data_IF_551061604451
#
_entry.id   IF_551061604451
#
_cell.length_a   1.000
_cell.length_b   1.000
_cell.length_c   1.000
_cell.angle_alpha   90.00
_cell.angle_beta   90.00
_cell.angle_gamma   90.00
#
_symmetry.space_group_name_H-M   'P 1'
#
loop_
_entity.id
_entity.type
_entity.pdbx_description
1 polymer ?
#
# COMPACT_ATOMS: atom_id res chain seq x y z
N UNK A 1 -66.16 28.63 -13.28
CA UNK A 1 -65.94 30.07 -13.19
C UNK A 1 -64.10 30.37 -13.55
N UNK A 2 -64.23 30.71 -14.52
CA UNK A 2 -64.93 32.33 -15.27
C UNK A 2 -62.79 32.47 -15.06
N UNK A 3 -61.79 32.85 -16.20
CA UNK A 3 -62.07 33.73 -16.90
C UNK A 3 -60.97 34.33 -16.42
N UNK A 4 -59.86 34.66 -17.57
CA UNK A 4 -59.98 35.12 -18.87
C UNK A 4 -58.73 35.68 -19.43
N UNK A 5 -58.12 35.89 -20.44
CA UNK A 5 -57.46 37.17 -21.11
C UNK A 5 -57.02 38.05 -20.64
N UNK A 6 -55.18 38.92 -21.87
CA UNK A 6 -55.51 38.87 -22.87
C UNK A 6 -53.57 39.17 -23.28
N UNK A 7 -53.58 39.06 -24.40
CA UNK A 7 -53.75 39.60 -25.95
C UNK A 7 -52.82 41.29 -25.59
N UNK A 8 -51.77 40.90 -26.71
CA UNK A 8 -51.63 41.83 -27.74
C UNK A 8 -50.65 43.23 -27.12
N UNK A 9 -49.43 43.56 -28.24
CA UNK A 9 -49.34 43.29 -29.55
C UNK A 9 -48.45 44.23 -30.29
N UNK A 10 -48.03 44.12 -31.02
CA UNK A 10 -47.65 44.60 -32.40
C UNK A 10 -46.54 46.12 -32.20
N UNK A 11 -45.21 46.13 -32.75
CA UNK A 11 -45.15 46.29 -34.08
C UNK A 11 -43.51 46.71 -34.40
N UNK A 12 -43.35 45.77 -35.82
CA UNK A 12 -41.66 46.67 -36.26
C UNK A 12 -42.11 47.93 -37.02
N UNK A 13 -41.66 48.17 -38.06
CA UNK A 13 -40.23 47.63 -38.59
C UNK A 13 -39.23 48.87 -39.17
N UNK A 14 -38.21 48.20 -39.89
CA UNK A 14 -37.95 48.95 -41.17
C UNK A 14 -36.18 50.15 -41.11
N UNK A 15 -35.39 49.23 -41.89
CA UNK A 15 -34.81 50.30 -43.10
C UNK A 15 -33.62 50.70 -42.54
N UNK A 16 -32.38 49.90 -42.97
CA UNK A 16 -31.81 50.08 -43.90
C UNK A 16 -30.24 51.28 -43.86
N UNK A 17 -29.51 50.80 -44.64
CA UNK A 17 -28.14 51.26 -45.14
C UNK A 17 -27.33 51.29 -44.79
N UNK A 18 -26.61 50.32 -45.97
CA UNK A 18 -24.64 50.17 -46.27
C UNK A 18 -24.67 51.94 -46.68
N UNK A 19 -23.49 52.06 -46.75
CA UNK A 19 -22.52 51.97 -47.75
C UNK A 19 -20.64 51.34 -46.85
N UNK A 20 -20.14 50.52 -48.20
CA UNK A 20 -19.46 49.74 -48.16
C UNK A 20 -18.44 50.89 -49.02
N UNK A 21 -16.76 51.44 -47.91
CA UNK A 21 -16.17 51.74 -48.15
C UNK A 21 -14.72 50.31 -48.05
N UNK A 22 -14.21 50.29 -48.85
CA UNK A 22 -13.13 49.32 -48.93
C UNK A 22 -11.62 50.49 -48.84
N UNK A 23 -10.84 49.13 -47.78
CA UNK A 23 -9.69 49.89 -47.51
C UNK A 23 -8.67 48.61 -47.84
N UNK A 24 -7.69 49.35 -49.01
CA UNK A 24 -7.05 48.03 -49.46
C UNK A 24 -5.59 47.84 -48.29
N UNK A 25 -4.67 46.58 -48.89
CA UNK A 25 -3.53 46.14 -48.63
C UNK A 25 -2.99 46.96 -47.27
N UNK A 26 -2.73 45.90 -46.09
CA UNK A 26 -1.54 46.11 -45.53
C UNK A 26 -0.67 44.64 -45.38
N UNK A 27 0.51 44.46 -45.94
CA UNK A 27 1.11 43.14 -45.33
C UNK A 27 1.42 42.97 -44.09
N UNK A 28 0.93 41.81 -43.54
CA UNK A 28 0.87 40.92 -42.51
C UNK A 28 2.30 41.12 -42.52
N UNK A 29 3.16 41.65 -41.18
CA UNK A 29 4.21 41.26 -40.82
C UNK A 29 4.21 39.84 -39.88
N UNK A 30 4.64 39.43 -40.14
CA UNK A 30 4.62 37.68 -39.82
C UNK A 30 5.08 37.84 -38.15
N UNK A 31 4.56 37.73 -37.32
CA UNK A 31 5.11 37.52 -35.89
C UNK A 31 5.17 36.33 -35.94
N UNK A 32 6.30 35.48 -36.28
CA UNK A 32 6.81 34.12 -35.59
C UNK A 32 6.55 34.30 -34.28
N UNK A 33 5.51 33.89 -33.85
CA UNK A 33 5.45 33.35 -32.14
C UNK A 33 6.04 31.62 -32.37
N UNK A 34 7.54 31.71 -31.67
CA UNK A 34 7.23 30.23 -31.59
C UNK A 34 6.27 29.51 -30.52
N UNK A 35 5.92 28.30 -31.55
CA UNK A 35 5.09 27.37 -30.39
C UNK A 35 6.04 26.71 -29.60
N UNK A 36 5.22 27.39 -28.39
CA UNK A 36 5.95 26.65 -26.84
C UNK A 36 5.29 25.80 -26.93
N UNK A 37 5.20 24.66 -27.58
CA UNK A 37 4.95 23.68 -27.47
C UNK A 37 4.69 22.89 -25.64
N UNK A 38 3.31 22.93 -25.59
CA UNK A 38 3.00 22.39 -23.95
C UNK A 38 4.19 20.92 -24.08
N UNK A 39 4.77 20.54 -23.26
CA UNK A 39 5.39 19.58 -22.93
C UNK A 39 4.61 18.66 -22.48
N UNK A 40 3.29 18.11 -22.58
CA UNK A 40 2.48 17.55 -21.35
C UNK A 40 3.57 17.20 -20.66
N UNK A 41 3.40 16.94 -19.49
CA UNK A 41 3.94 16.76 -18.23
C UNK A 41 4.15 14.94 -18.44
N UNK A 42 4.90 14.15 -19.10
CA UNK A 42 5.16 12.88 -18.97
C UNK A 42 4.70 12.36 -17.52
N UNK A 43 3.25 11.99 -17.25
CA UNK A 43 2.94 10.98 -15.88
C UNK A 43 3.91 10.12 -15.60
N UNK A 44 4.65 10.56 -14.42
CA UNK A 44 5.56 9.73 -13.80
C UNK A 44 5.68 8.07 -14.16
N UNK A 45 5.95 7.48 -14.02
CA UNK A 45 6.48 5.57 -14.65
C UNK A 45 5.05 5.08 -13.55
N UNK A 46 4.56 4.60 -13.81
CA UNK A 46 3.39 4.01 -12.73
C UNK A 46 4.44 2.96 -11.95
N UNK A 47 4.55 3.07 -10.36
CA UNK A 47 5.13 2.76 -9.37
C UNK A 47 5.30 1.11 -9.55
N UNK A 48 6.35 0.45 -9.27
CA UNK A 48 6.63 -0.89 -9.97
C UNK A 48 5.21 -1.69 -8.78
N UNK A 49 4.31 -2.66 -9.55
CA UNK A 49 3.29 -3.33 -8.84
C UNK A 49 4.05 -4.37 -8.40
N UNK A 50 3.41 -4.32 -7.20
CA UNK A 50 3.72 -5.74 -5.84
C UNK A 50 3.08 -6.72 -6.35
N UNK A 51 3.85 -8.24 -6.51
CA UNK A 51 3.90 -9.10 -6.44
C UNK A 51 2.15 -9.66 -6.01
N UNK A 52 1.86 -8.76 -4.67
CA UNK A 52 0.78 -8.70 -3.93
C UNK A 52 -0.76 -8.46 -4.66
N UNK A 53 -0.29 -7.15 -5.34
CA UNK A 53 -1.43 -6.29 -5.96
C UNK A 53 -1.70 -7.35 -7.44
N UNK A 54 -0.97 -8.21 -7.78
CA UNK A 54 -1.36 -8.73 -9.09
C UNK A 54 -2.48 -9.93 -8.38
N UNK A 55 -1.73 -10.61 -7.40
CA UNK A 55 -2.31 -11.52 -6.91
C UNK A 55 -3.23 -11.74 -6.19
N UNK A 56 -3.95 -10.45 -5.00
CA UNK A 56 -5.09 -10.02 -4.46
C UNK A 56 -5.31 -8.83 -4.41
N UNK A 57 -6.20 -8.37 -4.30
CA UNK A 57 -7.01 -7.11 -4.27
C UNK A 57 -6.28 -6.66 -3.06
N UNK A 58 -6.91 -5.27 -2.43
CA UNK A 58 -6.17 -4.96 -1.40
C UNK A 58 -7.17 -5.08 0.29
N UNK A 59 -8.30 -5.46 -0.41
CA UNK A 59 -9.09 -6.05 1.18
C UNK A 59 -8.46 -7.71 1.18
N UNK A 60 -8.24 -8.55 0.10
CA UNK A 60 -7.64 -9.52 0.29
C UNK A 60 -6.16 -9.88 1.18
N UNK A 61 -5.46 -9.01 0.00
CA UNK A 61 -4.13 -8.37 1.14
C UNK A 61 -3.97 -8.40 2.69
N UNK A 62 -5.19 -7.18 3.08
CA UNK A 62 -5.41 -7.19 4.61
C UNK A 62 -5.83 -8.20 5.23
N UNK A 63 -7.06 -8.75 5.15
CA UNK A 63 -7.23 -10.06 5.79
C UNK A 63 -6.43 -11.75 5.64
N UNK A 64 -6.19 -11.53 4.35
CA UNK A 64 -5.10 -12.40 4.11
C UNK A 64 -3.69 -12.59 4.79
N UNK A 65 -3.43 -11.49 5.06
CA UNK A 65 -2.03 -10.78 6.19
C UNK A 65 -2.49 -10.98 6.75
N UNK A 66 -3.66 -10.65 7.71
CA UNK A 66 -3.59 -10.74 8.85
C UNK A 66 -4.01 -12.63 9.52
N UNK A 67 -4.69 -12.86 8.71
CA UNK A 67 -5.40 -14.46 9.05
C UNK A 67 -3.85 -15.27 9.06
N UNK A 68 -3.32 -15.83 8.10
CA UNK A 68 -2.23 -16.34 7.41
C UNK A 68 -0.88 -15.69 8.19
N UNK A 69 -0.44 -14.33 7.68
CA UNK A 69 0.57 -13.99 8.56
C UNK A 69 0.85 -14.25 10.00
N UNK A 70 -0.63 -14.79 10.68
CA UNK A 70 -0.41 -15.04 12.11
C UNK A 70 -1.41 -16.44 12.25
N UNK A 71 -1.41 -17.39 11.51
CA UNK A 71 -2.13 -19.03 11.52
C UNK A 71 -2.67 -18.70 13.17
N UNK A 72 -1.66 -18.74 13.77
CA UNK A 72 -1.93 -19.10 14.84
C UNK A 72 -3.08 -18.63 16.04
N UNK A 73 -3.23 -17.10 15.58
CA UNK A 73 -4.16 -16.50 15.87
C UNK A 73 -5.68 -16.24 15.76
N UNK A 74 -6.37 -16.53 16.65
CA UNK A 74 -7.88 -15.92 16.55
C UNK A 74 -8.25 -15.16 16.31
N UNK A 75 -8.96 -14.02 15.63
CA UNK A 75 -9.47 -12.74 15.45
C UNK A 75 -10.83 -12.85 15.55
N UNK A 76 -11.55 -12.07 16.60
CA UNK A 76 -13.05 -11.40 16.13
C UNK A 76 -13.68 -10.95 14.51
N UNK A 77 -15.18 -11.58 14.38
CA UNK A 77 -14.92 -10.74 13.04
C UNK A 77 -14.79 -9.79 13.46
N UNK A 78 -15.25 -8.47 14.30
CA UNK A 78 -15.32 -7.22 14.66
C UNK A 78 -13.66 -6.52 14.43
N UNK A 79 -12.82 -6.96 15.12
CA UNK A 79 -11.40 -7.21 15.43
C UNK A 79 -11.02 -7.22 13.91
N UNK A 80 -10.98 -8.12 12.97
CA UNK A 80 -10.45 -8.45 11.35
C UNK A 80 -11.05 -7.20 10.56
N UNK A 81 -12.78 -6.59 10.89
CA UNK A 81 -13.13 -5.82 9.74
C UNK A 81 -12.46 -4.42 10.33
N UNK A 82 -11.93 -3.90 11.79
CA UNK A 82 -11.30 -2.75 12.06
C UNK A 82 -9.80 -2.87 11.62
N UNK A 83 -9.08 -4.27 11.87
CA UNK A 83 -7.66 -3.99 11.40
C UNK A 83 -7.64 -4.32 9.83
N UNK A 84 -8.56 -4.97 8.95
CA UNK A 84 -8.22 -4.89 7.98
C UNK A 84 -8.66 -3.31 7.00
N UNK A 85 -9.41 -2.19 7.85
CA UNK A 85 -9.67 -0.88 7.48
C UNK A 85 -10.28 -0.68 6.05
N UNK A 86 -11.00 -1.89 5.75
CA UNK A 86 -11.85 -1.98 4.60
C UNK A 86 -13.48 -1.71 4.93
N UNK A 87 -14.66 -1.62 3.64
CA UNK A 87 -15.80 -2.05 4.25
C UNK A 87 -16.56 -3.29 4.70
N UNK A 88 -17.36 -3.17 5.93
CA UNK A 88 -17.56 -4.65 6.77
C UNK A 88 -18.03 -5.30 5.68
N UNK A 89 -19.00 -4.90 4.68
CA UNK A 89 -19.67 -5.91 3.68
C UNK A 89 -18.45 -6.74 2.85
N UNK A 90 -17.48 -5.80 2.62
CA UNK A 90 -16.35 -6.18 1.62
C UNK A 90 -15.52 -7.64 2.65
N UNK A 91 -15.06 -7.06 3.80
CA UNK A 91 -14.61 -8.25 5.07
C UNK A 91 -15.26 -9.52 5.12
N UNK A 92 -16.63 -9.11 5.17
CA UNK A 92 -17.70 -10.58 5.49
C UNK A 92 -17.94 -11.24 4.26
N UNK A 93 -17.69 -10.50 3.29
CA UNK A 93 -18.10 -11.76 2.13
C UNK A 93 -16.47 -12.24 1.70
N UNK A 94 -15.83 -11.82 1.85
CA UNK A 94 -14.42 -12.60 1.95
C UNK A 94 -14.41 -13.15 3.12
N UNK A 95 -14.61 -13.42 4.04
CA UNK A 95 -14.53 -14.26 5.55
C UNK A 95 -15.44 -15.36 5.31
N UNK A 96 -16.34 -15.38 4.68
CA UNK A 96 -17.57 -15.96 4.62
C UNK A 96 -16.68 -17.12 3.40
N UNK A 97 -16.55 -16.64 2.13
CA UNK A 97 -15.91 -17.20 1.37
C UNK A 97 -14.63 -18.33 1.61
N UNK A 98 -13.78 -17.70 2.01
CA UNK A 98 -12.46 -18.45 3.09
C UNK A 98 -13.05 -19.62 4.23
N UNK A 99 -13.99 -19.34 4.67
CA UNK A 99 -14.65 -20.36 5.75
C UNK A 99 -15.61 -21.02 4.71
N UNK A 100 -16.03 -21.12 3.58
CA UNK A 100 -16.88 -21.98 2.65
C UNK A 100 -15.85 -23.21 1.94
N UNK A 101 -14.70 -22.74 1.98
CA UNK A 101 -14.01 -23.01 1.59
C UNK A 101 -12.93 -24.23 2.38
N UNK A 102 -13.07 -23.83 3.56
CA UNK A 102 -12.34 -24.77 4.54
C UNK A 102 -10.89 -24.08 4.76
N UNK A 103 -10.29 -23.04 4.37
CA UNK A 103 -9.23 -22.21 4.26
C UNK A 103 -9.56 -21.45 6.22
N UNK A 104 -10.55 -21.33 6.53
CA UNK A 104 -10.47 -20.49 7.58
C UNK A 104 -11.52 -21.72 8.61
N UNK A 105 -11.22 -21.61 9.90
CA UNK A 105 -12.05 -22.29 11.12
C UNK A 105 -12.55 -21.22 11.97
N UNK A 106 -13.93 -21.36 12.08
CA UNK A 106 -14.81 -20.48 12.45
C UNK A 106 -15.48 -21.01 13.65
N UNK A 107 -15.35 -20.65 14.98
CA UNK A 107 -16.25 -20.91 15.88
C UNK A 107 -16.72 -19.78 16.63
N UNK A 108 -18.40 -19.79 17.31
CA UNK A 108 -18.76 -19.10 17.54
C UNK A 108 -19.25 -19.48 19.19
N UNK A 109 -18.47 -18.12 19.86
CA UNK A 109 -19.08 -18.15 21.30
C UNK A 109 -19.78 -17.09 21.55
N UNK A 110 -21.12 -17.66 22.13
CA UNK A 110 -22.17 -16.53 22.31
C UNK A 110 -22.93 -16.10 20.78
N UNK A 111 -22.58 -14.96 21.07
CA UNK A 111 -22.87 -14.13 19.95
C UNK A 111 -21.60 -13.86 18.78
N UNK A 112 -20.44 -13.72 19.50
CA UNK A 112 -19.26 -13.84 18.42
C UNK A 112 -18.78 -14.70 17.29
N UNK A 113 -18.54 -14.67 16.52
CA UNK A 113 -17.44 -15.01 15.23
C UNK A 113 -16.11 -15.05 15.64
N UNK A 114 -15.79 -16.35 16.05
CA UNK A 114 -13.97 -16.27 15.40
C UNK A 114 -13.37 -16.30 14.16
N UNK A 115 -12.23 -15.94 13.49
CA UNK A 115 -11.78 -16.41 12.41
C UNK A 115 -10.44 -17.24 12.76
N UNK A 116 -9.95 -18.23 12.60
CA UNK A 116 -8.71 -18.39 12.21
C UNK A 116 -7.91 -19.91 11.01
N UNK A 117 -7.13 -19.42 10.78
CA UNK A 117 -6.56 -19.80 9.32
C UNK A 117 -6.43 -21.54 9.69
N UNK A 118 -6.82 -22.46 8.43
CA UNK A 118 -7.49 -23.86 8.97
C UNK A 118 -5.78 -24.47 8.80
N UNK A 119 -5.07 -25.02 9.81
CA UNK A 119 -3.84 -25.73 9.69
C UNK A 119 -4.19 -27.02 8.34
N UNK A 120 -5.60 -27.75 8.72
CA UNK A 120 -5.77 -29.07 7.44
C UNK A 120 -6.07 -28.44 6.59
N UNK A 121 -6.03 -27.12 5.96
CA UNK A 121 -6.10 -26.95 4.63
C UNK A 121 -5.35 -27.27 4.01
N UNK A 122 -5.73 -28.09 2.59
CA UNK A 122 -4.56 -28.79 1.57
C UNK A 122 -3.42 -28.08 0.94
N UNK A 123 -3.86 -26.23 1.12
CA UNK A 123 -3.04 -25.60 0.36
C UNK A 123 -2.40 -24.93 1.44
N UNK A 124 -2.50 -25.18 2.77
CA UNK A 124 -2.10 -23.98 4.17
C UNK A 124 -1.06 -23.67 4.07
N UNK A 125 0.04 -24.42 3.91
CA UNK A 125 1.53 -24.15 4.13
C UNK A 125 2.12 -23.61 2.77
N UNK A 126 1.08 -23.35 1.99
CA UNK A 126 1.95 -22.79 0.39
C UNK A 126 0.87 -21.24 1.01
N UNK A 127 0.06 -21.60 1.23
CA UNK A 127 -0.77 -19.82 0.82
C UNK A 127 0.25 -19.15 2.57
N UNK A 128 0.43 -19.91 3.80
CA UNK A 128 1.04 -19.40 4.69
C UNK A 128 2.28 -18.29 3.78
N UNK A 129 3.08 -19.04 3.36
CA UNK A 129 4.56 -18.66 2.49
C UNK A 129 4.45 -18.32 1.60
N UNK A 130 3.01 -17.84 0.65
CA UNK A 130 2.59 -17.09 -0.33
C UNK A 130 2.59 -15.68 0.57
N UNK A 131 1.67 -15.56 1.42
CA UNK A 131 0.85 -14.52 2.69
C UNK A 131 2.46 -14.02 3.16
N UNK A 132 2.85 -14.72 3.54
CA UNK A 132 4.25 -14.19 4.47
C UNK A 132 5.36 -13.43 3.36
N UNK A 133 5.30 -13.86 2.08
CA UNK A 133 6.22 -13.13 1.26
C UNK A 133 5.57 -12.03 0.51
N UNK A 134 4.64 -11.83 0.54
CA UNK A 134 3.67 -10.81 -0.36
C UNK A 134 2.85 -9.75 0.57
N UNK A 135 2.36 -10.27 1.14
CA UNK A 135 1.56 -9.13 1.72
C UNK A 135 1.58 -9.11 3.48
N UNK A 136 2.04 -10.02 4.34
CA UNK A 136 1.77 -10.45 5.66
C UNK A 136 2.23 -9.57 6.27
N UNK A 137 3.61 -9.16 5.91
CA UNK A 137 4.44 -7.88 6.75
C UNK A 137 5.04 -6.70 5.30
N UNK A 138 5.51 -7.30 4.57
CA UNK A 138 6.25 -6.20 3.73
C UNK A 138 5.12 -5.20 2.62
N UNK A 139 3.92 -5.22 2.96
CA UNK A 139 2.63 -3.89 2.61
C UNK A 139 2.52 -3.05 3.62
N UNK A 140 2.39 -3.45 4.84
CA UNK A 140 2.31 -2.54 5.69
C UNK A 140 3.40 -1.96 6.65
N UNK A 141 4.29 -2.88 6.15
CA UNK A 141 6.02 -1.64 6.59
C UNK A 141 6.54 -0.89 5.13
N UNK A 142 6.30 -1.03 4.30
CA UNK A 142 6.65 -0.67 3.15
C UNK A 142 5.42 0.96 2.75
N UNK A 143 4.07 1.12 3.31
CA UNK A 143 3.85 1.79 3.41
C UNK A 143 4.08 2.73 4.45
N UNK A 144 4.37 2.43 5.56
CA UNK A 144 4.91 2.91 6.93
C UNK A 144 6.29 4.03 6.49
N UNK A 145 7.59 2.76 5.91
CA UNK A 145 8.65 3.55 5.65
C UNK A 145 8.47 4.38 4.37
N UNK A 146 7.11 4.38 3.19
CA UNK A 146 7.81 5.34 1.84
C UNK A 146 7.55 6.67 2.42
N UNK A 147 7.89 7.02 2.95
CA UNK A 147 7.91 8.84 3.39
C UNK A 147 9.66 8.61 4.13
N UNK A 148 10.00 7.81 4.24
CA UNK A 148 11.82 7.77 4.85
C UNK A 148 12.22 6.89 3.72
N UNK A 149 11.96 6.43 2.51
CA UNK A 149 12.33 5.45 1.49
C UNK A 149 12.99 5.85 0.86
N UNK A 150 13.68 7.20 0.37
CA UNK A 150 14.96 7.96 -0.48
C UNK A 150 15.91 8.17 0.68
N UNK A 151 15.61 7.69 2.14
CA UNK A 151 16.97 7.80 3.01
C UNK A 151 17.10 6.10 3.18
N UNK A 152 16.51 5.31 2.69
CA UNK A 152 17.16 4.04 3.39
C UNK A 152 17.28 3.38 2.01
N UNK A 153 18.59 2.82 2.59
CA UNK A 153 19.23 1.74 1.35
C UNK A 153 18.52 0.36 1.35
N UNK A 154 18.38 -0.13 2.99
CA UNK A 154 18.06 -1.22 2.45
C UNK A 154 17.42 -1.58 4.27
N UNK A 155 15.70 -2.03 3.65
CA UNK A 155 15.37 -2.59 5.06
C UNK A 155 14.65 -3.84 4.61
N UNK A 156 14.59 -4.73 5.62
CA UNK A 156 14.42 -6.16 6.23
C UNK A 156 13.95 -6.70 7.23
N UNK A 157 12.67 -8.03 7.53
CA UNK A 157 12.45 -8.76 8.42
C UNK A 157 13.59 -9.22 8.44
N UNK A 158 13.66 -9.87 9.97
CA UNK A 158 14.88 -11.31 9.99
C UNK A 158 14.13 -11.82 11.29
N UNK A 159 15.40 -12.95 12.09
CA UNK A 159 14.42 -13.39 13.03
C UNK A 159 13.52 -14.67 12.77
N UNK A 160 12.64 -15.02 13.94
CA UNK A 160 11.76 -15.89 13.85
C UNK A 160 10.75 -15.51 13.10
N UNK A 161 10.19 -14.46 12.22
CA UNK A 161 9.40 -14.40 11.30
C UNK A 161 9.75 -14.52 10.08
N UNK A 162 10.83 -14.04 9.74
CA UNK A 162 11.62 -14.15 8.07
C UNK A 162 11.68 -16.30 8.09
N UNK A 163 12.28 -16.72 9.44
CA UNK A 163 12.20 -18.36 9.03
C UNK A 163 11.03 -19.12 9.28
N UNK A 164 10.08 -18.77 9.37
CA UNK A 164 8.76 -18.67 9.50
C UNK A 164 8.62 -19.45 10.52
N UNK A 165 8.89 -19.74 11.90
CA UNK A 165 8.67 -20.45 13.12
C UNK A 165 8.21 -19.48 14.46
N UNK A 166 7.61 -18.25 13.70
CA UNK A 166 6.94 -17.09 14.69
C UNK A 166 5.55 -17.60 15.15
N UNK A 167 5.45 -17.02 16.36
CA UNK A 167 4.33 -16.93 17.05
C UNK A 167 3.32 -15.76 16.42
N UNK A 168 2.18 -15.70 16.80
CA UNK A 168 1.23 -14.78 16.86
C UNK A 168 1.63 -13.29 17.42
N UNK A 169 2.26 -14.01 18.98
CA UNK A 169 2.68 -12.84 19.78
C UNK A 169 4.27 -12.37 19.87
N UNK A 170 4.46 -12.96 18.66
CA UNK A 170 5.88 -12.33 18.24
C UNK A 170 6.33 -11.39 17.95
N UNK A 171 7.43 -10.45 18.33
CA UNK A 171 8.00 -9.06 17.47
C UNK A 171 8.26 -9.42 16.60
N UNK A 172 8.37 -8.33 15.74
CA UNK A 172 8.92 -7.93 14.40
C UNK A 172 10.23 -7.55 14.62
N UNK A 173 11.05 -8.11 14.27
CA UNK A 173 12.67 -7.65 14.15
C UNK A 173 12.50 -7.47 12.39
N UNK A 174 12.94 -5.97 12.79
CA UNK A 174 13.23 -5.14 10.84
C UNK A 174 14.48 -4.41 11.58
N UNK A 175 15.34 -5.03 10.15
CA UNK A 175 16.67 -3.76 10.56
C UNK A 175 16.45 -3.07 8.80
N UNK A 176 17.13 -1.92 9.52
CA UNK A 176 17.08 -0.78 8.54
C UNK A 176 18.72 -0.43 8.47
N UNK A 177 18.85 -0.05 7.15
CA UNK A 177 20.29 0.41 6.78
C UNK A 177 19.87 1.87 6.08
N UNK A 178 20.46 2.05 6.81
CA UNK A 178 20.45 4.30 6.24
C UNK A 178 21.09 5.11 6.83
N UNK A 179 22.33 5.81 6.48
CA UNK A 179 23.19 6.50 6.72
C UNK A 179 23.09 8.24 7.19
N UNK A 180 21.52 8.20 7.17
CA UNK A 180 20.86 9.84 7.70
C UNK A 180 19.56 9.55 7.93
N UNK A 181 19.61 9.00 9.07
CA UNK A 181 18.04 8.14 9.05
C UNK A 181 18.07 8.84 11.30
N UNK A 182 17.20 9.17 11.72
CA UNK A 182 17.01 9.98 12.80
C UNK A 182 16.11 8.35 13.43
N UNK A 183 16.63 7.78 14.92
CA UNK A 183 15.52 6.46 15.19
C UNK A 183 14.36 7.06 15.82
N UNK A 184 14.19 8.01 16.53
CA UNK A 184 13.20 9.04 16.52
C UNK A 184 11.71 8.80 15.37
N UNK A 185 12.34 9.32 14.05
CA UNK A 185 11.50 9.39 13.06
C UNK A 185 11.16 7.95 12.25
N UNK A 186 12.42 7.28 12.67
CA UNK A 186 12.04 5.95 12.04
C UNK A 186 10.84 5.09 12.89
N UNK A 187 10.42 5.32 14.18
CA UNK A 187 9.80 4.41 15.11
C UNK A 187 8.83 5.33 15.04
N UNK A 188 8.56 6.70 14.86
CA UNK A 188 6.89 7.18 14.73
C UNK A 188 6.46 6.96 13.53
N UNK A 189 7.52 6.72 12.38
CA UNK A 189 7.17 6.03 10.80
C UNK A 189 6.54 4.91 11.52
N UNK A 190 7.09 3.87 12.17
CA UNK A 190 6.30 2.28 11.88
C UNK A 190 4.97 2.33 12.86
N UNK A 191 4.70 3.48 13.79
CA UNK A 191 3.65 3.19 14.79
C UNK A 191 2.20 2.88 13.66
N UNK A 192 1.96 2.96 12.58
CA UNK A 192 0.91 2.85 11.84
C UNK A 192 1.03 1.57 11.58
N UNK A 193 1.99 0.82 11.33
CA UNK A 193 2.28 -0.76 10.65
C UNK A 193 2.18 -1.71 12.20
N UNK A 194 2.42 -1.18 12.85
CA UNK A 194 2.21 -1.89 14.14
C UNK A 194 0.97 -2.13 14.68
N UNK A 195 0.14 -0.96 14.57
CA UNK A 195 -1.52 -0.74 14.68
C UNK A 195 -2.16 -1.93 13.61
N UNK A 196 -1.78 -1.87 12.45
CA UNK A 196 -2.27 -2.45 11.13
C UNK A 196 -1.72 -4.28 11.30
N UNK A 197 -0.57 -4.37 11.89
CA UNK A 197 -0.27 -5.79 11.62
C UNK A 197 -0.61 -6.45 13.49
N UNK A 198 -1.40 -5.75 14.38
CA UNK A 198 -1.35 -5.83 15.87
C UNK A 198 -0.10 -6.53 16.05
N UNK A 199 0.79 -6.19 16.05
CA UNK A 199 2.57 -6.65 16.33
C UNK A 199 3.43 -5.46 16.42
N UNK A 200 3.92 -5.43 17.90
CA UNK A 200 5.27 -4.85 18.12
C UNK A 200 6.00 -4.96 17.14
N UNK A 201 6.59 -3.83 16.71
CA UNK A 201 8.13 -3.58 15.70
C UNK A 201 9.34 -3.28 16.57
N UNK A 202 10.13 -4.11 16.11
CA UNK A 202 11.68 -3.94 17.17
C UNK A 202 12.25 -3.11 15.68
N UNK A 203 12.81 -2.29 15.30
CA UNK A 203 13.68 -1.45 14.32
C UNK A 203 15.11 -1.24 15.06
N UNK A 204 16.02 -2.09 14.36
CA UNK A 204 17.16 -1.86 14.57
C UNK A 204 18.24 -0.83 13.11
N UNK A 205 18.54 -0.19 13.44
CA UNK A 205 18.91 0.81 12.38
C UNK A 205 20.72 0.64 12.76
N UNK A 206 21.32 0.78 10.94
CA UNK A 206 22.52 1.10 11.02
C UNK A 206 22.83 1.75 10.37
N UNK A 207 23.94 2.28 9.73
CA UNK A 207 24.72 2.91 8.52
C UNK A 207 25.18 1.85 7.72
N UNK A 208 25.15 2.20 6.36
CA UNK A 208 26.03 1.20 5.67
C UNK A 208 27.73 0.84 6.22
N UNK A 209 28.11 1.56 6.50
CA UNK A 209 29.55 1.60 6.93
C UNK A 209 29.25 0.54 8.34
N UNK A 210 28.61 0.90 9.61
CA UNK A 210 28.46 0.07 10.63
C UNK A 210 28.04 -1.25 10.09
N UNK A 211 26.99 -1.63 8.96
CA UNK A 211 26.44 -2.93 8.70
C UNK A 211 27.57 -3.71 8.09
N UNK A 212 28.32 -3.04 6.94
CA UNK A 212 29.82 -3.50 6.27
C UNK A 212 30.77 -4.31 7.34
N UNK A 213 30.99 -3.42 8.04
CA UNK A 213 31.43 -3.33 9.23
C UNK A 213 31.19 -4.83 10.42
N UNK A 214 30.32 -4.68 10.84
CA UNK A 214 30.03 -5.52 12.00
C UNK A 214 29.85 -7.29 11.22
N UNK A 215 29.21 -6.99 9.89
CA UNK A 215 28.71 -8.30 9.13
C UNK A 215 30.36 -9.13 8.90
N UNK A 216 31.58 -8.20 8.77
CA UNK A 216 32.52 -9.04 8.48
C UNK A 216 33.17 -9.42 9.98
N UNK A 217 32.66 -8.98 10.87
CA UNK A 217 33.23 -9.30 12.14
C UNK A 217 32.62 -10.69 12.67
N UNK A 218 33.38 -11.65 12.49
CA UNK A 218 32.90 -13.17 12.96
C UNK A 218 31.86 -13.59 14.15
N UNK A 219 30.94 -13.88 14.49
CA UNK A 219 29.73 -13.76 15.60
C UNK A 219 29.19 -12.61 15.79
N UNK A 220 28.98 -11.48 15.10
CA UNK A 220 28.28 -10.13 15.47
C UNK A 220 27.04 -10.56 14.87
N UNK A 221 26.28 -9.59 15.89
CA UNK A 221 24.92 -10.04 15.31
C UNK A 221 24.64 -9.68 13.55
N UNK A 222 25.26 -8.99 13.30
CA UNK A 222 25.24 -8.64 11.83
C UNK A 222 25.61 -9.76 10.96
N UNK A 223 26.60 -10.05 11.28
CA UNK A 223 27.38 -11.51 10.86
C UNK A 223 26.17 -12.73 10.52
N UNK A 224 25.69 -12.92 11.91
CA UNK A 224 24.50 -14.14 12.46
C UNK A 224 23.25 -13.37 11.34
N UNK A 225 22.74 -12.00 11.41
CA UNK A 225 21.91 -11.72 10.48
C UNK A 225 21.87 -12.00 8.90
N UNK A 226 22.74 -11.63 8.86
CA UNK A 226 23.11 -11.37 6.83
C UNK A 226 23.28 -13.18 6.79
N UNK A 227 23.81 -14.27 7.68
CA UNK A 227 23.55 -15.45 7.23
C UNK A 227 21.79 -16.10 7.28
N UNK A 228 21.13 -15.45 7.87
CA UNK A 228 19.10 -15.92 7.48
C UNK A 228 18.53 -15.99 7.02
N UNK A 229 17.28 -16.15 6.56
CA UNK A 229 16.37 -15.96 5.60
C UNK A 229 16.02 -14.48 6.15
N UNK A 230 15.56 -13.57 5.13
CA UNK A 230 15.36 -12.70 5.40
C UNK A 230 14.15 -12.16 4.07
N UNK A 231 13.22 -11.01 4.74
CA UNK A 231 11.90 -10.66 3.77
C UNK A 231 12.41 -9.19 3.73
N UNK A 232 12.92 -8.84 2.05
CA UNK A 232 12.80 -7.27 2.02
C UNK A 232 11.63 -6.54 2.06
N UNK A 233 11.86 -5.23 2.94
CA UNK A 233 10.91 -4.45 2.34
C UNK A 233 11.22 -2.93 1.50
N UNK A 234 12.42 -2.54 1.35
CA UNK A 234 12.58 -1.92 0.50
C UNK A 234 14.27 -2.62 0.19
N UNK A 235 14.99 -2.47 -0.72
CA UNK A 235 16.06 -2.49 -1.50
C UNK A 235 15.92 -4.13 -1.50
N UNK A 236 17.19 -4.81 -1.77
CA UNK A 236 17.68 -6.05 -2.32
C UNK A 236 18.95 -6.84 -1.48
N UNK A 237 19.27 -8.16 -1.51
CA UNK A 237 20.55 -8.83 -0.79
C UNK A 237 21.35 -7.96 -1.50
N UNK A 238 21.94 -7.14 -2.80
CA UNK A 238 22.82 -6.91 -3.48
C UNK A 238 22.82 -5.15 -3.12
N UNK A 239 22.11 -4.68 -2.28
CA UNK A 239 22.05 -3.25 -1.62
C UNK A 239 22.56 -3.60 -0.42
N UNK A 240 23.22 -4.55 0.12
CA UNK A 240 23.65 -4.78 1.97
C UNK A 240 25.41 -4.74 1.29
N UNK A 241 25.75 -4.71 0.18
CA UNK A 241 27.27 -4.33 -0.07
C UNK A 241 28.30 -5.74 0.45
#
# INVERSE_FOLDING_TARGET
MTCDTGEQGLGGPLLDARPSVGWSHIPELGTIVPDMGTRKASSPPPAPTALADVLFTPVQQRVLGLLFGQPERRFQSAELIRLAGAGTGAVHRLLTRLAATGLLRVETVGNQKFYQANERAPVYAELVGLVRKTVGLAGPLQAALAPLARRITAAFVYGSVARGGDRATSDIDLMVIADDLDYAALVAALAPAEGQLARPINPNLMTRAEWRRKRAEADSFAARIAAQPKVFVIGAEDDLG
#
